data_IF_078589487964
#
_entry.id   IF_078589487964
#
_cell.length_a   1.000
_cell.length_b   1.000
_cell.length_c   1.000
_cell.angle_alpha   90.00
_cell.angle_beta   90.00
_cell.angle_gamma   90.00
#
_symmetry.space_group_name_H-M   'P 1'
#
loop_
_entity.id
_entity.type
_entity.pdbx_description
1 polymer ?
#
# COMPACT_ATOMS: atom_id res chain seq x y z
N UNK A 1 18.43 -22.74 16.55
CA UNK A 1 16.95 -21.93 16.82
C UNK A 1 16.35 -21.78 17.48
N UNK A 2 16.64 -21.88 18.66
CA UNK A 2 16.41 -21.46 19.90
C UNK A 2 17.03 -21.25 21.24
N UNK A 3 16.99 -19.59 21.39
CA UNK A 3 17.61 -19.48 22.44
C UNK A 3 16.97 -19.30 23.54
N UNK A 4 17.16 -19.16 24.98
CA UNK A 4 16.25 -18.49 26.18
C UNK A 4 15.35 -17.24 25.78
N UNK A 5 16.16 -16.52 25.42
CA UNK A 5 15.85 -15.02 25.07
C UNK A 5 15.35 -14.79 23.58
N UNK A 6 15.11 -15.66 23.25
CA UNK A 6 14.11 -15.65 21.08
C UNK A 6 12.81 -14.87 21.92
N UNK A 7 11.89 -16.00 22.76
CA UNK A 7 10.73 -15.13 22.53
C UNK A 7 10.55 -13.66 22.89
N UNK A 8 11.32 -13.08 23.51
CA UNK A 8 12.04 -11.61 24.15
C UNK A 8 12.22 -10.88 23.00
N UNK A 9 13.08 -11.42 22.27
CA UNK A 9 13.34 -10.58 21.14
C UNK A 9 12.22 -10.49 19.94
N UNK A 10 10.97 -11.84 19.73
CA UNK A 10 10.35 -12.04 19.01
C UNK A 10 9.23 -10.19 19.71
N UNK A 11 8.79 -10.80 20.46
CA UNK A 11 7.90 -9.99 21.34
C UNK A 11 8.00 -8.41 20.79
N UNK A 12 9.23 -8.13 21.28
CA UNK A 12 10.25 -6.63 21.12
C UNK A 12 9.64 -6.21 20.09
N UNK A 13 10.23 -7.17 18.81
CA UNK A 13 10.21 -6.67 17.38
C UNK A 13 8.48 -6.80 16.89
N UNK A 14 7.73 -7.53 17.05
CA UNK A 14 6.65 -7.54 16.89
C UNK A 14 6.44 -6.15 17.42
N UNK A 15 6.37 -5.62 18.47
CA UNK A 15 5.76 -4.57 19.13
C UNK A 15 6.53 -3.19 18.12
N UNK A 16 7.71 -3.30 18.37
CA UNK A 16 8.35 -2.29 17.78
C UNK A 16 7.65 -2.32 15.88
N UNK A 17 7.47 -3.82 15.33
CA UNK A 17 7.40 -3.09 13.96
C UNK A 17 6.12 -2.78 14.21
N UNK A 18 5.10 -2.96 14.73
CA UNK A 18 3.63 -2.29 14.99
C UNK A 18 3.80 -1.43 14.68
N UNK A 19 4.27 -0.30 15.73
CA UNK A 19 4.59 1.28 15.52
C UNK A 19 4.69 1.46 14.08
N UNK A 20 6.23 1.14 13.84
CA UNK A 20 6.50 1.31 12.66
C UNK A 20 5.92 1.06 11.10
N UNK A 21 5.22 0.13 11.46
CA UNK A 21 4.34 0.22 9.92
C UNK A 21 2.93 1.26 10.44
N UNK A 22 2.31 1.26 11.39
CA UNK A 22 1.45 2.13 11.75
C UNK A 22 1.15 3.23 11.33
N UNK A 23 2.61 3.89 12.00
CA UNK A 23 2.88 5.72 11.72
C UNK A 23 2.64 5.95 10.20
N UNK A 24 3.32 5.75 9.38
CA UNK A 24 3.52 5.93 7.57
C UNK A 24 2.08 5.11 7.42
N UNK A 25 1.40 4.63 7.43
CA UNK A 25 0.41 3.89 7.41
C UNK A 25 -1.03 5.42 7.31
N UNK A 26 -0.70 5.87 8.55
CA UNK A 26 -1.53 7.38 9.18
C UNK A 26 -1.07 7.93 8.22
N UNK A 27 0.36 8.71 7.88
CA UNK A 27 0.88 9.60 7.61
C UNK A 27 0.52 9.80 6.14
N UNK A 28 -0.01 8.53 5.16
CA UNK A 28 0.43 8.01 3.56
C UNK A 28 -1.55 8.34 3.84
N UNK A 29 -2.16 7.70 4.68
CA UNK A 29 -3.62 7.74 4.46
C UNK A 29 -4.16 9.14 4.46
N UNK A 30 -3.59 10.12 5.36
CA UNK A 30 -3.77 11.59 5.48
C UNK A 30 -3.55 12.41 4.06
N UNK A 31 -2.32 12.08 3.54
CA UNK A 31 -1.94 12.73 2.36
C UNK A 31 -2.69 12.42 1.12
N UNK A 32 -2.88 10.99 1.30
CA UNK A 32 -4.06 10.82 -0.28
C UNK A 32 -5.31 11.41 -0.24
N UNK A 33 -5.84 11.20 1.36
CA UNK A 33 -6.88 12.13 1.05
C UNK A 33 -7.19 13.60 0.69
N UNK A 34 -6.07 14.10 1.19
CA UNK A 34 -5.19 15.52 0.53
C UNK A 34 -4.90 15.42 -0.49
N UNK A 35 -4.46 14.30 -1.47
CA UNK A 35 -4.29 14.74 -3.01
C UNK A 35 -5.39 14.42 -3.73
N UNK A 36 -6.26 13.59 -3.42
CA UNK A 36 -7.73 13.00 -4.20
C UNK A 36 -8.45 13.93 -3.97
N UNK A 37 -8.53 15.41 -3.26
CA UNK A 37 -9.12 16.32 -3.26
C UNK A 37 -11.01 16.16 -2.13
N UNK A 38 -10.95 14.72 -1.64
CA UNK A 38 -11.79 13.99 -0.99
C UNK A 38 -12.41 13.11 -2.38
N UNK A 39 -11.80 12.59 -3.46
CA UNK A 39 -12.38 11.53 -4.26
C UNK A 39 -12.74 10.02 -4.10
N UNK A 40 -11.71 9.98 -2.65
CA UNK A 40 -12.27 8.69 -2.13
C UNK A 40 -13.36 8.85 -1.03
N UNK A 41 -13.52 10.46 -0.75
CA UNK A 41 -14.83 10.31 -0.12
C UNK A 41 -16.15 9.93 -0.65
N UNK A 42 -16.17 10.26 -2.09
CA UNK A 42 -17.26 9.32 -3.01
C UNK A 42 -18.27 7.66 -2.07
N UNK A 43 -16.98 7.47 -1.75
CA UNK A 43 -17.66 6.46 -0.96
C UNK A 43 -17.83 6.05 0.76
N UNK A 44 -17.55 7.27 0.76
CA UNK A 44 -17.40 7.80 2.22
C UNK A 44 -18.47 9.19 2.84
N UNK A 45 -19.71 8.71 2.71
CA UNK A 45 -20.89 9.52 3.45
C UNK A 45 -20.23 10.17 4.64
N UNK A 46 -19.67 11.15 4.74
CA UNK A 46 -18.95 11.32 5.74
C UNK A 46 -19.66 12.95 5.86
N UNK A 47 -20.78 13.96 6.29
CA UNK A 47 -20.95 14.61 6.44
C UNK A 47 -19.85 15.84 7.26
N UNK A 48 -19.05 15.30 7.99
CA UNK A 48 -17.97 16.32 8.58
C UNK A 48 -16.53 16.10 8.16
N UNK A 49 -15.51 16.92 7.86
CA UNK A 49 -14.57 17.00 7.10
C UNK A 49 -13.34 16.16 7.79
N UNK A 50 -13.27 16.22 8.62
CA UNK A 50 -12.37 15.24 10.29
C UNK A 50 -12.82 13.87 9.80
N UNK A 51 -14.02 13.32 9.68
CA UNK A 51 -14.69 11.78 9.59
C UNK A 51 -13.89 11.48 7.94
N UNK A 52 -14.08 12.39 7.68
CA UNK A 52 -14.03 11.58 5.95
C UNK A 52 -12.48 11.04 5.85
N UNK A 53 -11.53 12.17 6.66
CA UNK A 53 -9.85 11.55 6.49
C UNK A 53 -9.47 10.93 7.21
N UNK A 54 -10.27 10.58 9.17
CA UNK A 54 -10.12 9.17 9.38
C UNK A 54 -11.04 8.24 9.10
N UNK A 55 -11.90 7.84 8.12
CA UNK A 55 -12.32 6.69 7.10
C UNK A 55 -11.53 6.37 6.09
N UNK A 56 -10.67 7.56 5.78
CA UNK A 56 -9.55 7.08 4.35
C UNK A 56 -8.47 6.64 4.90
N UNK A 57 -7.90 7.43 6.27
CA UNK A 57 -6.57 6.15 6.56
C UNK A 57 -7.15 4.99 7.68
N UNK A 58 -8.32 4.42 7.97
CA UNK A 58 -8.83 3.10 8.18
C UNK A 58 -9.19 2.55 7.32
N UNK A 59 -9.67 2.84 5.84
CA UNK A 59 -9.07 1.84 5.12
C UNK A 59 -7.86 1.64 4.24
N UNK A 60 -7.29 2.56 4.71
CA UNK A 60 -5.39 2.09 4.19
C UNK A 60 -4.50 1.22 4.91
N UNK A 61 -4.78 1.21 6.74
CA UNK A 61 -4.89 0.40 7.72
C UNK A 61 -5.23 -0.99 7.29
N UNK A 62 -6.44 -1.03 7.30
CA UNK A 62 -7.39 -2.18 6.47
C UNK A 62 -6.19 -3.02 5.45
N UNK A 63 -6.44 -2.13 4.40
CA UNK A 63 -6.20 -2.88 3.12
C UNK A 63 -4.58 -3.47 4.00
N UNK A 64 -3.70 -2.89 3.72
CA UNK A 64 -2.51 -3.26 4.45
C UNK A 64 -2.18 -4.44 4.96
N UNK A 65 -3.43 -4.26 6.26
CA UNK A 65 -3.48 -5.15 7.08
C UNK A 65 -3.52 -6.82 6.43
N UNK A 66 -4.73 -6.46 5.66
CA UNK A 66 -5.20 -7.59 4.49
C UNK A 66 -3.76 -8.06 3.61
N UNK A 67 -3.50 -7.09 2.72
CA UNK A 67 -2.42 -7.08 2.15
C UNK A 67 -1.08 -7.58 2.85
N UNK A 68 -0.97 -7.49 4.09
CA UNK A 68 0.28 -8.21 5.03
C UNK A 68 -0.07 -9.67 5.04
N UNK A 69 -1.63 -9.28 5.74
CA UNK A 69 -1.91 -11.59 6.04
C UNK A 69 -1.72 -12.37 4.74
N UNK A 70 -2.11 -12.03 3.81
CA UNK A 70 -1.99 -12.43 1.94
C UNK A 70 -0.60 -12.50 1.85
N UNK A 71 0.32 -11.86 1.90
CA UNK A 71 1.96 -11.99 1.71
C UNK A 71 2.67 -12.91 2.73
N UNK A 72 1.84 -13.00 3.74
CA UNK A 72 2.86 -13.99 5.10
C UNK A 72 2.35 -15.12 4.45
N UNK A 73 1.18 -15.73 4.22
CA UNK A 73 1.07 -16.75 3.70
C UNK A 73 1.98 -17.23 2.37
N UNK A 74 1.37 -16.88 1.10
CA UNK A 74 1.67 -16.20 0.19
C UNK A 74 3.11 -15.92 -0.15
N UNK A 75 4.02 -15.14 0.69
CA UNK A 75 4.90 -14.56 0.15
C UNK A 75 6.46 -15.56 0.23
N UNK A 76 7.51 -15.32 -0.83
CA UNK A 76 8.46 -16.43 -0.60
C UNK A 76 9.53 -15.93 0.25
N UNK A 77 9.56 -14.50 1.18
CA UNK A 77 10.40 -14.53 1.63
C UNK A 77 9.83 -13.93 2.96
N UNK A 78 9.34 -14.14 4.18
CA UNK A 78 8.89 -13.87 5.32
C UNK A 78 9.62 -12.39 6.13
N UNK A 79 10.82 -11.83 5.43
CA UNK A 79 11.45 -10.89 6.16
C UNK A 79 10.98 -9.54 5.48
N UNK A 80 10.22 -9.30 4.33
CA UNK A 80 9.86 -8.64 3.73
C UNK A 80 8.51 -8.00 4.59
N UNK A 81 8.53 -6.78 4.87
CA UNK A 81 6.99 -5.75 4.95
C UNK A 81 6.48 -4.83 4.36
N UNK A 82 5.38 -5.26 4.09
CA UNK A 82 4.35 -4.29 2.97
C UNK A 82 4.38 -2.73 3.46
N UNK A 83 4.58 -1.86 3.20
CA UNK A 83 4.30 -0.46 3.63
C UNK A 83 4.10 0.29 2.11
N UNK A 84 3.38 1.03 2.22
CA UNK A 84 2.94 2.38 1.42
C UNK A 84 3.98 3.19 1.50
N UNK A 85 4.37 3.90 0.56
CA UNK A 85 5.47 4.54 0.08
C UNK A 85 5.24 6.31 -0.72
N UNK A 86 6.08 7.00 -0.60
CA UNK A 86 5.82 8.58 -0.70
C UNK A 86 5.89 8.53 -2.59
N UNK A 87 6.48 7.66 -3.19
CA UNK A 87 5.91 7.42 -4.27
C UNK A 87 4.41 6.96 -5.00
N UNK A 88 4.45 6.26 -4.54
CA UNK A 88 2.69 5.31 -4.40
C UNK A 88 1.89 6.19 -4.05
N UNK A 89 2.41 7.67 -3.53
CA UNK A 89 1.01 8.42 -2.99
C UNK A 89 1.29 9.46 -3.70
N UNK A 90 2.35 9.86 -4.47
CA UNK A 90 2.59 10.75 -5.66
C UNK A 90 1.33 10.01 -7.12
N UNK A 91 1.75 8.47 -7.17
CA UNK A 91 1.17 7.94 -8.26
C UNK A 91 0.08 8.24 -8.49
N UNK A 92 -0.63 8.05 -7.28
CA UNK A 92 -2.25 8.18 -7.06
C UNK A 92 -2.63 9.75 -7.24
N UNK A 93 -1.88 10.45 -7.06
CA UNK A 93 -2.05 11.86 -7.35
C UNK A 93 -2.45 12.36 -8.55
N UNK A 94 -1.42 11.65 -9.35
CA UNK A 94 -1.27 11.76 -10.71
C UNK A 94 -2.57 11.13 -11.93
N UNK A 95 -2.55 10.08 -11.55
CA UNK A 95 -4.06 9.11 -11.83
C UNK A 95 -5.01 10.32 -11.66
N UNK A 96 -4.95 10.92 -10.09
CA UNK A 96 -6.34 11.71 -9.76
C UNK A 96 -6.60 12.57 -10.89
N UNK A 97 -5.12 13.23 -11.36
CA UNK A 97 -5.10 14.41 -12.16
C UNK A 97 -5.68 14.16 -13.42
N UNK A 98 -5.49 13.17 -13.91
CA UNK A 98 -5.57 12.95 -15.24
C UNK A 98 -7.14 12.17 -15.15
N UNK A 99 -7.56 11.89 -14.47
CA UNK A 99 -9.11 11.13 -14.61
C UNK A 99 -9.96 12.05 -14.39
N UNK A 100 -9.66 13.30 -13.98
CA UNK A 100 -10.67 14.75 -13.70
C UNK A 100 -10.01 15.53 -15.38
N UNK A 101 -8.96 15.63 -15.80
CA UNK A 101 -8.63 15.95 -17.06
C UNK A 101 -9.90 15.44 -18.29
N UNK A 102 -9.83 14.42 -17.91
CA UNK A 102 -10.25 12.85 -18.85
C UNK A 102 -11.63 13.01 -18.69
N UNK A 103 -12.37 13.15 -17.55
CA UNK A 103 -13.57 13.19 -17.09
C UNK A 103 -13.92 12.18 -16.73
N UNK A 104 -13.02 11.18 -16.41
CA UNK A 104 -13.53 9.37 -15.89
C UNK A 104 -13.73 9.78 -14.55
N UNK A 105 -14.18 8.23 -14.15
CA UNK A 105 -14.10 7.76 -12.77
C UNK A 105 -12.86 7.59 -12.43
N UNK A 106 -12.38 8.18 -11.31
CA UNK A 106 -11.63 7.90 -10.27
C UNK A 106 -11.14 6.52 -9.97
N UNK A 107 -12.30 5.80 -9.43
CA UNK A 107 -12.07 4.28 -8.65
C UNK A 107 -12.01 3.34 -10.14
N UNK A 108 -12.98 4.17 -11.49
CA UNK A 108 -12.71 2.82 -12.74
C UNK A 108 -11.38 2.81 -12.88
N UNK A 109 -10.71 4.52 -13.26
CA UNK A 109 -9.23 4.03 -14.12
C UNK A 109 -8.37 4.31 -13.01
N UNK A 110 -8.38 3.79 -12.11
CA UNK A 110 -7.38 3.41 -10.76
C UNK A 110 -7.32 1.74 -10.60
N UNK A 111 -8.84 1.11 -10.62
CA UNK A 111 -9.09 -0.04 -11.15
C UNK A 111 -8.31 -0.46 -12.48
N UNK A 112 -8.79 -0.14 -13.57
CA UNK A 112 -8.33 -0.31 -14.95
C UNK A 112 -6.50 -0.22 -14.76
N UNK A 113 -5.91 0.45 -14.55
CA UNK A 113 -4.59 0.55 -13.49
C UNK A 113 -4.14 -0.64 -13.42
N UNK A 114 -4.46 -0.91 -12.19
CA UNK A 114 -4.26 -2.36 -10.99
C UNK A 114 -4.54 -3.22 -12.05
N UNK A 115 -4.99 -4.09 -13.28
CA UNK A 115 -5.73 -4.90 -13.96
C UNK A 115 -4.20 -4.84 -14.87
N UNK A 116 -4.15 -4.01 -15.38
CA UNK A 116 -2.47 -3.75 -16.21
C UNK A 116 -1.16 -4.26 -15.16
N UNK A 117 -1.43 -3.65 -14.20
CA UNK A 117 -0.52 -3.56 -13.12
C UNK A 117 0.13 -5.19 -13.09
N UNK A 118 -0.83 -6.03 -12.91
CA UNK A 118 -1.48 -7.33 -12.38
C UNK A 118 -0.65 -8.28 -13.61
N UNK A 119 -1.52 -7.71 -15.02
CA UNK A 119 -1.21 -8.51 -16.16
C UNK A 119 0.58 -8.56 -16.40
N UNK A 120 1.19 -7.07 -16.16
CA UNK A 120 2.19 -7.14 -15.90
C UNK A 120 3.72 -8.08 -15.42
N UNK A 121 2.84 -7.58 -13.92
CA UNK A 121 3.31 -8.82 -12.97
C UNK A 121 3.63 -10.11 -13.76
N UNK A 122 2.29 -11.02 -13.91
CA UNK A 122 2.17 -12.56 -14.55
C UNK A 122 3.06 -12.27 -15.93
N UNK A 123 3.22 -11.57 -16.89
CA UNK A 123 3.98 -11.59 -18.11
C UNK A 123 5.55 -11.58 -17.19
N UNK A 124 6.42 -10.77 -16.36
CA UNK A 124 7.19 -11.00 -15.71
C UNK A 124 7.80 -11.76 -14.76
N UNK A 125 6.72 -12.43 -14.05
CA UNK A 125 7.04 -13.32 -13.50
C UNK A 125 7.36 -15.11 -14.29
N UNK A 126 6.65 -15.11 -15.88
CA UNK A 126 6.69 -15.83 -16.25
C UNK A 126 7.67 -16.14 -17.09
N UNK A 127 8.26 -14.70 -17.58
CA UNK A 127 9.65 -14.30 -18.82
C UNK A 127 11.04 -14.48 -17.45
N UNK A 128 10.83 -14.79 -16.19
CA UNK A 128 12.17 -14.79 -15.50
C UNK A 128 12.41 -13.76 -15.38
N UNK A 129 12.41 -12.32 -15.53
CA UNK A 129 12.69 -11.10 -15.59
C UNK A 129 13.43 -10.79 -14.27
N UNK A 130 13.38 -11.00 -13.33
CA UNK A 130 14.22 -11.04 -11.98
C UNK A 130 15.13 -11.40 -11.96
N UNK A 131 16.16 -12.35 -12.88
CA UNK A 131 17.33 -12.24 -13.44
C UNK A 131 18.08 -10.64 -13.48
N UNK A 132 17.37 -10.10 -14.44
CA UNK A 132 17.97 -8.74 -14.58
C UNK A 132 18.56 -7.69 -13.46
N UNK A 133 18.04 -8.54 -12.02
CA UNK A 133 18.22 -7.70 -10.97
C UNK A 133 19.75 -7.94 -10.72
N UNK A 134 20.75 -9.29 -11.23
CA UNK A 134 21.95 -9.42 -11.71
C UNK A 134 22.71 -8.80 -12.25
N UNK A 135 22.28 -7.47 -12.85
CA UNK A 135 23.01 -6.65 -13.37
C UNK A 135 23.07 -5.72 -12.72
N UNK A 136 22.38 -5.34 -11.59
CA UNK A 136 22.39 -4.54 -10.78
C UNK A 136 23.49 -4.82 -9.87
N UNK A 137 24.78 -4.00 -10.16
CA UNK A 137 25.82 -4.07 -9.06
C UNK A 137 25.58 -2.86 -8.40
N UNK A 138 26.48 -2.84 -7.11
CA UNK A 138 26.35 -2.40 -6.03
C UNK A 138 26.71 -0.22 -6.84
#
# INVERSE_FOLDING_TARGET
IRGPKTIQKLFSSIVFLYFACLLPAIAFGVLNDDNTNGGIKIFSKANNLIKAQILDVRKVIFAQAIGGIFFAIFGGQPVIILLTTVPLAIYIKVIYKISQELGYDFFAMYACVGLWCQFFLIVYASTEMCSLMKLATR
#
